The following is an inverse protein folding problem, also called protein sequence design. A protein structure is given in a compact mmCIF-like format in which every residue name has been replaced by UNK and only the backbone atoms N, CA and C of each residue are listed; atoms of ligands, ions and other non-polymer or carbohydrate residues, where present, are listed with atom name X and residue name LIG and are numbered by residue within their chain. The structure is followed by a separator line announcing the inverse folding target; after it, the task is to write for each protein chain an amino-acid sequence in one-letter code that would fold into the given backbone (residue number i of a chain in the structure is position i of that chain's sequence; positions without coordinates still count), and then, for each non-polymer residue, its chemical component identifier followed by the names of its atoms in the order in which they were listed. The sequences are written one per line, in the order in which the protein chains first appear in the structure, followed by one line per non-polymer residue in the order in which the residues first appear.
data_IF_382833882826
#
_entry.id   IF_382833882826
#
_cell.length_a   1.000
_cell.length_b   1.000
_cell.length_c   1.000
_cell.angle_alpha   90.00
_cell.angle_beta   90.00
_cell.angle_gamma   90.00
#
_symmetry.space_group_name_H-M   'P 1'
#
loop_
_entity.id
_entity.type
_entity.pdbx_description
1 polymer ?
#
# COMPACT_ATOMS: atom_id res chain seq x y z
N UNK A 1 2.19 4.18 -0.42
CA UNK A 1 2.07 2.80 0.13
C UNK A 1 1.63 2.58 0.98
N UNK A 2 0.45 1.67 1.28
CA UNK A 2 -0.20 1.40 2.17
C UNK A 2 -0.01 0.15 3.16
N UNK A 3 -0.48 0.30 4.48
CA UNK A 3 -0.26 -0.53 5.47
C UNK A 3 -1.77 -0.40 6.03
N UNK A 4 -2.18 -1.49 7.85
CA UNK A 4 -3.25 -1.20 8.20
C UNK A 4 -3.56 0.28 8.59
N UNK A 5 -4.95 0.36 8.56
CA UNK A 5 -5.40 1.81 8.84
C UNK A 5 -5.56 1.99 10.44
N UNK A 6 -5.70 0.99 11.36
CA UNK A 6 -6.04 0.63 12.34
C UNK A 6 -4.64 -0.08 13.31
N UNK A 7 -4.39 0.63 14.43
CA UNK A 7 -2.89 -0.17 15.05
C UNK A 7 -3.65 -1.77 15.94
N UNK A 8 -5.14 -1.80 16.36
CA UNK A 8 -5.64 -2.86 16.68
C UNK A 8 -6.25 -3.42 15.44
N UNK A 9 -6.32 -4.88 16.05
CA UNK A 9 -6.87 -5.85 15.41
C UNK A 9 -8.30 -6.01 15.38
N UNK A 10 -9.10 -5.43 16.84
CA UNK A 10 -10.55 -5.09 16.52
C UNK A 10 -10.77 -3.56 17.04
N UNK A 11 -10.32 -2.14 16.10
CA UNK A 11 -10.56 -1.11 17.03
C UNK A 11 -12.33 -0.81 17.34
N UNK A 12 -13.31 -1.70 16.75
CA UNK A 12 -14.39 -1.54 16.97
C UNK A 12 -15.20 -1.85 18.75
N UNK A 13 -14.33 -2.81 19.30
CA UNK A 13 -13.92 -2.59 20.90
C UNK A 13 -13.48 -1.32 21.51
N UNK A 14 -13.06 -0.62 20.97
CA UNK A 14 -12.34 0.51 21.76
C UNK A 14 -13.10 1.69 21.99
N UNK A 15 -13.80 2.27 23.01
CA UNK A 15 -14.25 3.47 23.23
C UNK A 15 -13.47 4.57 22.32
N UNK A 16 -12.30 4.92 22.49
CA UNK A 16 -11.12 6.00 22.03
C UNK A 16 -11.02 4.87 20.13
N UNK A 17 -11.05 4.48 19.46
CA UNK A 17 -11.22 4.10 17.89
C UNK A 17 -10.43 5.05 17.67
N UNK A 18 -11.12 6.26 17.45
CA UNK A 18 -10.58 7.04 16.43
C UNK A 18 -9.02 8.19 16.70
N UNK A 19 -8.65 7.67 17.84
CA UNK A 19 -7.20 7.39 18.65
C UNK A 19 -6.45 6.57 17.84
N UNK A 20 -7.20 5.45 17.64
CA UNK A 20 -6.17 4.09 16.91
C UNK A 20 -5.69 4.06 15.62
N UNK A 21 -5.78 4.94 14.87
CA UNK A 21 -5.52 5.20 13.30
C UNK A 21 -3.99 4.73 13.85
N UNK A 22 -3.27 4.12 12.56
CA UNK A 22 -1.89 4.22 12.29
C UNK A 22 -1.33 5.14 11.52
N UNK A 23 -0.49 6.32 12.28
CA UNK A 23 0.09 7.13 11.12
C UNK A 23 0.87 6.87 10.10
N UNK A 24 1.61 5.44 10.19
CA UNK A 24 1.93 4.72 8.98
C UNK A 24 1.05 4.58 7.83
N UNK A 25 -0.02 4.06 8.02
CA UNK A 25 -1.36 3.70 6.93
C UNK A 25 -1.00 3.75 5.50
N UNK A 26 -0.29 5.08 5.40
CA UNK A 26 -0.64 5.73 4.01
C UNK A 26 1.03 6.15 3.88
N UNK A 27 1.82 5.97 3.53
CA UNK A 27 3.09 6.41 3.19
C UNK A 27 3.51 6.59 1.72
N UNK A 28 3.69 7.80 1.40
CA UNK A 28 4.06 8.57 -0.17
C UNK A 28 5.45 8.72 -0.67
N UNK A 29 5.61 8.21 -1.65
CA UNK A 29 7.22 8.34 -2.10
C UNK A 29 6.94 9.14 -3.55
N UNK A 30 7.73 10.12 -3.41
CA UNK A 30 7.83 10.85 -4.96
C UNK A 30 9.23 10.85 -5.48
N UNK A 31 9.46 11.12 -6.72
CA UNK A 31 10.29 10.87 -7.49
C UNK A 31 11.14 9.55 -7.47
N UNK A 32 10.04 8.50 -7.31
CA UNK A 32 10.51 6.98 -7.50
C UNK A 32 11.17 6.44 -9.17
N UNK A 33 11.55 5.92 -9.04
CA UNK A 33 12.52 5.34 -10.97
C UNK A 33 11.69 4.36 -11.15
N UNK A 34 11.35 4.09 -12.18
CA UNK A 34 10.85 2.66 -12.54
C UNK A 34 11.34 2.61 -14.06
N UNK A 35 10.81 1.17 -14.33
CA UNK A 35 11.14 0.75 -15.55
C UNK A 35 10.32 1.02 -16.56
N UNK A 36 11.19 1.70 -18.11
CA UNK A 36 10.38 2.38 -19.55
C UNK A 36 9.22 1.60 -19.90
N UNK A 37 9.10 0.21 -19.46
CA UNK A 37 8.02 -0.28 -20.13
C UNK A 37 6.51 -0.19 -19.31
N UNK A 38 6.51 0.51 -18.27
CA UNK A 38 5.36 0.90 -17.31
C UNK A 38 4.97 2.15 -17.90
N UNK A 39 5.42 3.14 -18.58
CA UNK A 39 5.60 4.32 -19.05
C UNK A 39 4.04 4.33 -20.22
N UNK A 40 3.72 3.17 -20.76
CA UNK A 40 2.29 3.08 -20.79
C UNK A 40 1.17 2.67 -20.47
N UNK A 41 1.22 2.11 -18.93
CA UNK A 41 0.59 1.30 -18.19
C UNK A 41 -0.85 2.29 -17.97
N UNK A 42 -2.03 1.88 -17.80
CA UNK A 42 -3.31 2.56 -17.76
C UNK A 42 -3.83 2.32 -16.24
N UNK A 43 -4.96 3.46 -15.58
CA UNK A 43 -5.43 2.97 -14.57
C UNK A 43 -6.31 1.62 -14.15
N UNK A 44 -5.35 1.28 -13.38
CA UNK A 44 -6.15 -0.19 -12.78
C UNK A 44 -5.31 -1.14 -13.50
N UNK A 45 -4.40 -0.95 -14.28
CA UNK A 45 -3.29 -1.85 -14.53
C UNK A 45 -2.85 -2.63 -13.31
N UNK A 46 -2.12 -3.81 -12.86
CA UNK A 46 -1.70 -3.80 -12.05
C UNK A 46 -0.43 -4.92 -12.58
N UNK A 47 0.90 -4.79 -11.74
CA UNK A 47 2.16 -4.95 -12.07
C UNK A 47 2.93 -5.98 -10.50
N UNK A 48 3.69 -7.12 -10.96
CA UNK A 48 4.13 -7.17 -9.32
C UNK A 48 5.45 -6.29 -9.56
N UNK A 49 6.26 -5.50 -9.13
CA UNK A 49 7.31 -4.48 -8.85
C UNK A 49 8.10 -5.59 -8.13
N UNK A 50 9.63 -5.75 -8.70
CA UNK A 50 10.42 -7.16 -8.16
C UNK A 50 10.96 -6.63 -6.92
N UNK A 51 10.58 -7.98 -5.88
CA UNK A 51 11.01 -7.42 -4.47
C UNK A 51 10.20 -6.56 -3.75
N UNK A 52 9.71 -5.81 -4.47
CA UNK A 52 8.75 -4.33 -3.56
C UNK A 52 7.50 -5.31 -3.19
N UNK A 53 6.96 -5.73 -4.15
CA UNK A 53 5.41 -5.98 -3.85
C UNK A 53 3.94 -6.19 -5.44
N UNK A 54 3.04 -6.14 -4.74
CA UNK A 54 1.72 -5.65 -5.98
C UNK A 54 1.56 -4.53 -6.16
N UNK A 55 1.34 -4.04 -7.18
CA UNK A 55 0.94 -2.62 -7.00
C UNK A 55 0.05 -2.05 -8.31
N UNK A 56 -0.63 -1.77 -8.32
CA UNK A 56 -1.84 -0.92 -9.45
C UNK A 56 -1.80 0.68 -10.00
N UNK A 57 -1.79 0.83 -10.61
CA UNK A 57 -1.85 2.34 -11.63
C UNK A 57 -3.28 3.05 -10.75
N UNK A 58 -3.11 3.85 -10.06
CA UNK A 58 -4.07 4.41 -9.70
C UNK A 58 -4.78 5.38 -10.74
N UNK A 59 -6.38 5.70 -10.36
CA UNK A 59 -6.82 6.55 -11.55
C UNK A 59 -6.74 7.94 -11.49
N UNK A 60 -5.55 8.98 -10.80
CA UNK A 60 -5.03 9.97 -10.57
C UNK A 60 -4.18 9.91 -11.09
N UNK A 61 -3.87 8.99 -11.64
CA UNK A 61 -2.71 8.56 -13.13
C UNK A 61 -2.47 9.47 -14.23
N UNK A 62 -1.70 10.60 -14.40
CA UNK A 62 -1.53 10.99 -16.32
C UNK A 62 -0.01 10.92 -16.41
N UNK A 63 -0.13 11.10 -17.91
CA UNK A 63 1.06 10.65 -18.46
C UNK A 63 2.21 11.34 -18.39
N UNK A 64 2.15 12.35 -17.40
CA UNK A 64 3.27 13.77 -16.96
C UNK A 64 4.01 12.66 -15.09
N UNK A 65 2.25 12.38 -14.74
CA UNK A 65 2.46 12.03 -13.28
C UNK A 65 1.42 10.48 -13.07
N UNK A 66 2.72 9.30 -13.42
CA UNK A 66 1.78 8.30 -13.34
C UNK A 66 2.08 7.93 -11.36
N UNK A 67 1.31 7.51 -11.03
CA UNK A 67 1.03 7.31 -9.86
C UNK A 67 0.57 5.66 -9.52
N UNK A 68 1.37 5.26 -8.70
CA UNK A 68 1.20 3.27 -8.23
C UNK A 68 0.65 3.26 -6.85
N UNK A 69 -0.51 2.46 -6.64
CA UNK A 69 -0.62 1.98 -5.19
C UNK A 69 -0.36 0.25 -4.83
N UNK A 70 0.31 0.72 -3.58
CA UNK A 70 0.77 -1.14 -3.40
C UNK A 70 -0.37 -1.77 -3.03
N UNK A 71 -1.08 -2.79 -3.71
CA UNK A 71 -1.87 -3.50 -2.85
C UNK A 71 -1.34 -4.46 -2.21
N UNK A 72 -0.60 -5.43 -1.75
CA UNK A 72 -0.09 -5.85 -1.29
C UNK A 72 1.37 -6.41 -1.20
N UNK A 73 2.46 -6.42 -0.20
CA UNK A 73 3.90 -7.09 0.01
C UNK A 73 3.33 -8.61 -0.51
N UNK A 74 5.59 -8.87 -1.22
CA UNK A 74 5.10 -10.20 -1.74
C UNK A 74 5.42 -11.45 -0.92
N UNK A 75 5.33 -11.46 0.76
CA UNK A 75 5.18 -11.95 1.47
C UNK A 75 4.97 -11.30 3.19
N UNK A 76 4.09 -11.90 3.85
CA UNK A 76 3.34 -11.46 5.10
C UNK A 76 5.37 -11.22 6.24
N UNK A 77 5.08 -10.13 6.35
CA UNK A 77 5.99 -10.24 7.44
C UNK A 77 5.25 -9.87 9.07
N UNK A 78 4.18 -10.68 9.64
CA UNK A 78 3.33 -10.48 10.60
C UNK A 78 4.09 -11.83 11.40
N UNK A 79 5.32 -11.34 12.65
CA UNK A 79 5.18 -12.78 13.64
C UNK A 79 3.89 -13.21 13.79
N UNK A 80 3.66 -14.27 13.34
CA UNK A 80 2.11 -15.47 13.94
C UNK A 80 2.48 -15.22 15.09
N UNK A 81 1.70 -14.57 16.09
CA UNK A 81 1.53 -14.32 17.72
C UNK A 81 0.79 -15.98 17.56
N UNK A 82 1.19 -16.79 18.19
CA UNK A 82 0.86 -18.01 18.40
C UNK A 82 -0.07 -17.54 19.65
N UNK A 83 -1.39 -17.56 19.93
CA UNK A 83 -2.17 -17.12 21.16
C UNK A 83 -2.40 -18.90 21.47
N UNK A 84 -1.36 -19.10 22.70
CA UNK A 84 -1.71 -20.38 23.50
C UNK A 84 -2.84 -19.49 24.73
#
# INVERSE_FOLDING_TARGET
LYETLFKSEDPGSLDTWLEDFNPDSLVTLKGCVMTPGLAAAKAGDRFQLERLGYFAVDPDSTPEAMVFNRTVTLKESKPVSLKK
#
